data_IF_551186968706
#
_entry.id   IF_551186968706
#
_cell.length_a   1.000
_cell.length_b   1.000
_cell.length_c   1.000
_cell.angle_alpha   90.00
_cell.angle_beta   90.00
_cell.angle_gamma   90.00
#
_symmetry.space_group_name_H-M   'P 1'
#
loop_
_entity.id
_entity.type
_entity.pdbx_description
1 polymer ?
#
# COMPACT_ATOMS: atom_id res chain seq x y z
N UNK A 1 18.27 24.18 26.77
CA UNK A 1 18.70 23.25 26.50
C UNK A 1 18.24 21.87 26.06
N UNK A 2 18.76 21.44 25.16
CA UNK A 2 18.18 20.29 24.10
C UNK A 2 18.04 18.49 25.08
N UNK A 3 16.85 18.55 25.31
CA UNK A 3 16.62 17.86 25.79
C UNK A 3 17.24 16.34 25.43
N UNK A 4 17.68 15.31 25.77
CA UNK A 4 18.21 14.09 24.98
C UNK A 4 16.82 13.78 24.65
N UNK A 5 17.37 12.38 23.65
CA UNK A 5 16.34 11.33 23.48
C UNK A 5 16.21 10.23 24.17
N UNK A 6 16.88 9.76 25.02
CA UNK A 6 16.83 9.64 26.33
C UNK A 6 16.07 9.44 27.72
N UNK A 7 16.15 10.96 27.83
CA UNK A 7 15.77 11.55 28.56
C UNK A 7 13.79 11.73 28.56
N UNK A 8 14.07 12.11 27.16
CA UNK A 8 12.21 12.16 27.26
C UNK A 8 11.17 10.64 27.03
N UNK A 9 12.58 9.70 26.65
CA UNK A 9 11.39 8.06 26.92
C UNK A 9 11.52 7.82 28.32
N UNK A 10 12.51 8.23 29.44
CA UNK A 10 13.03 8.01 30.67
C UNK A 10 11.70 8.97 31.38
N UNK A 11 11.31 10.45 31.21
CA UNK A 11 10.96 11.10 31.74
C UNK A 11 9.09 10.83 31.26
N UNK A 12 8.74 9.91 30.24
CA UNK A 12 7.81 9.20 29.54
C UNK A 12 7.31 7.90 30.69
N UNK A 13 8.52 7.53 31.61
CA UNK A 13 8.62 5.99 32.56
C UNK A 13 8.78 4.79 31.66
N UNK A 14 9.47 4.99 30.39
CA UNK A 14 9.88 3.74 29.12
C UNK A 14 11.25 3.42 29.12
N UNK A 15 11.48 2.58 30.31
CA UNK A 15 12.75 1.92 30.80
C UNK A 15 13.47 0.80 29.76
N UNK A 16 12.74 0.20 28.69
CA UNK A 16 12.71 -0.84 28.17
C UNK A 16 12.25 -0.18 26.53
N UNK A 17 13.44 0.28 26.00
CA UNK A 17 13.30 0.67 24.47
C UNK A 17 12.77 -0.40 23.80
N UNK A 18 13.25 -1.40 23.61
CA UNK A 18 13.38 -2.60 22.97
C UNK A 18 11.94 -3.52 23.10
N UNK A 19 11.45 -3.32 24.34
CA UNK A 19 10.33 -4.09 24.57
C UNK A 19 8.82 -2.74 24.21
N UNK A 20 9.29 -1.71 24.22
CA UNK A 20 8.39 -0.51 23.96
C UNK A 20 8.23 -0.49 22.32
N UNK A 21 9.12 -1.03 21.78
CA UNK A 21 8.70 -1.18 19.80
C UNK A 21 8.41 -2.54 19.49
N UNK A 22 8.78 -3.47 20.63
CA UNK A 22 8.50 -4.97 20.08
C UNK A 22 6.84 -4.99 19.99
N UNK A 23 6.62 -4.12 21.14
CA UNK A 23 4.96 -4.83 21.27
C UNK A 23 4.20 -4.05 20.57
N UNK A 24 4.84 -3.18 19.87
CA UNK A 24 4.03 -1.58 19.06
C UNK A 24 3.76 -1.82 17.22
N UNK A 25 5.52 -2.86 17.09
CA UNK A 25 5.74 -2.44 15.67
C UNK A 25 5.92 -4.20 15.23
N UNK A 26 6.35 -4.99 15.97
CA UNK A 26 6.24 -6.67 15.76
C UNK A 26 5.00 -7.20 15.31
N UNK A 27 4.73 -7.39 14.29
CA UNK A 27 3.65 -8.07 13.87
C UNK A 27 3.98 -9.53 13.36
N UNK A 28 3.26 -10.54 13.50
CA UNK A 28 3.52 -12.24 13.08
C UNK A 28 2.24 -11.56 11.65
N UNK A 29 1.89 -10.50 10.99
CA UNK A 29 1.16 -10.68 9.39
C UNK A 29 2.75 -10.54 8.69
N UNK A 30 2.28 -12.06 7.93
CA UNK A 30 3.27 -12.35 6.81
C UNK A 30 2.63 -11.00 5.41
N UNK A 31 3.74 -10.08 5.26
CA UNK A 31 3.19 -9.12 4.55
C UNK A 31 4.02 -9.17 3.08
N UNK A 32 3.40 -10.89 2.95
CA UNK A 32 4.12 -11.09 1.30
C UNK A 32 3.34 -10.50 0.58
N UNK A 33 4.36 -10.13 -0.58
CA UNK A 33 4.45 -9.60 -2.35
C UNK A 33 3.33 -10.60 -2.96
N UNK A 34 3.35 -11.99 -2.68
CA UNK A 34 2.29 -12.58 -3.36
C UNK A 34 0.97 -13.19 -2.78
N UNK A 35 0.83 -12.23 -1.62
CA UNK A 35 -0.73 -12.41 -0.86
C UNK A 35 -1.33 -11.03 -0.93
N UNK A 36 -1.27 -10.00 -1.97
CA UNK A 36 -1.61 -8.72 -2.27
C UNK A 36 -3.00 -8.94 -2.65
N UNK A 37 -4.06 -9.13 -1.51
CA UNK A 37 -5.38 -8.91 -1.51
C UNK A 37 -6.20 -8.12 -2.19
N UNK A 38 -6.55 -8.02 -3.23
CA UNK A 38 -6.80 -6.30 -4.39
C UNK A 38 -7.47 -5.38 -3.23
N UNK A 39 -8.74 -5.84 -2.05
CA UNK A 39 -9.14 -4.61 -1.17
C UNK A 39 -7.84 -4.47 -0.62
N UNK A 40 -6.59 -4.84 -0.50
CA UNK A 40 -5.68 -4.05 0.34
C UNK A 40 -5.06 -2.76 -0.41
N UNK A 41 -5.28 -2.88 -1.60
CA UNK A 41 -4.51 -2.44 -3.00
C UNK A 41 -5.08 -0.58 -3.04
N UNK A 42 -5.56 -0.16 -1.77
CA UNK A 42 -6.75 0.87 -1.47
C UNK A 42 -6.24 1.12 -0.16
N UNK A 43 -5.17 0.53 0.21
CA UNK A 43 -5.06 0.98 2.24
C UNK A 43 -4.20 2.09 1.69
N UNK A 44 -3.91 2.76 3.22
CA UNK A 44 -3.55 3.97 3.09
C UNK A 44 -2.36 4.13 2.96
N UNK A 45 -1.51 2.67 3.87
CA UNK A 45 0.22 2.33 4.11
C UNK A 45 0.26 1.26 2.78
N UNK A 46 -0.32 0.78 2.07
CA UNK A 46 -0.07 0.24 0.49
C UNK A 46 -0.16 1.39 0.13
N UNK A 47 -0.55 2.35 -0.24
CA UNK A 47 -0.30 3.66 -0.95
C UNK A 47 0.92 4.22 -0.80
N UNK A 48 1.32 4.35 0.13
CA UNK A 48 2.69 5.30 0.62
C UNK A 48 4.08 4.24 0.23
N UNK A 49 3.59 2.97 0.56
CA UNK A 49 4.69 1.95 0.14
C UNK A 49 5.15 2.15 -1.99
N UNK A 50 3.40 2.35 -2.08
CA UNK A 50 3.66 2.47 -3.65
C UNK A 50 4.04 3.50 -4.26
N UNK A 51 4.59 4.75 -3.67
CA UNK A 51 5.31 5.73 -3.55
C UNK A 51 6.42 5.37 -3.85
N UNK A 52 7.35 5.08 -2.90
CA UNK A 52 8.45 4.26 -2.73
C UNK A 52 8.88 3.33 -3.99
N UNK A 53 7.77 2.39 -4.30
CA UNK A 53 7.84 1.14 -5.23
C UNK A 53 8.14 1.98 -6.68
N UNK A 54 7.26 2.59 -7.45
CA UNK A 54 7.44 3.74 -8.56
C UNK A 54 8.52 4.37 -8.99
N UNK A 55 9.06 4.41 -7.43
CA UNK A 55 10.56 5.63 -7.78
C UNK A 55 11.21 4.91 -7.15
N UNK A 56 11.74 4.05 -7.23
CA UNK A 56 12.74 2.89 -6.88
C UNK A 56 13.01 1.93 -8.54
N UNK A 57 13.99 2.08 -8.94
CA UNK A 57 14.41 1.46 -9.96
C UNK A 57 14.35 -0.10 -9.60
N UNK A 58 13.92 -1.15 -11.23
CA UNK A 58 14.33 -2.40 -11.06
C UNK A 58 15.79 -2.70 -10.50
N UNK A 59 16.00 -3.76 -10.47
CA UNK A 59 17.58 -4.79 -10.29
C UNK A 59 18.52 -3.70 -9.14
N UNK A 60 17.95 -2.84 -8.39
CA UNK A 60 19.00 -1.22 -7.45
C UNK A 60 19.37 -2.41 -6.03
N UNK A 61 20.01 -1.71 -5.62
CA UNK A 61 20.27 -1.99 -4.13
C UNK A 61 19.72 -1.10 -3.28
N UNK A 62 18.71 -1.50 -2.07
CA UNK A 62 17.99 -1.24 -1.43
C UNK A 62 18.03 -0.82 0.28
N UNK A 63 18.42 0.10 0.96
CA UNK A 63 17.92 -0.03 2.31
C UNK A 63 16.79 0.37 3.12
N UNK A 64 16.57 -0.11 3.47
CA UNK A 64 15.32 0.33 4.33
C UNK A 64 16.08 0.91 5.84
N UNK A 65 15.61 1.80 6.22
CA UNK A 65 15.53 2.21 7.53
C UNK A 65 14.29 2.37 8.44
N UNK A 66 14.78 1.87 9.45
CA UNK A 66 13.23 0.91 10.28
C UNK A 66 12.09 0.51 9.66
N UNK A 67 12.80 -1.15 9.11
CA UNK A 67 12.21 -1.54 8.64
C UNK A 67 10.89 -2.22 9.13
N UNK A 68 10.76 -2.29 10.41
CA UNK A 68 9.80 -2.96 11.07
C UNK A 68 9.54 -4.27 10.50
N UNK A 69 8.44 -4.78 10.04
CA UNK A 69 8.03 -6.31 9.71
C UNK A 69 8.25 -6.12 8.82
N UNK A 70 8.89 -5.29 7.50
CA UNK A 70 9.11 -5.72 6.23
C UNK A 70 7.99 -5.52 5.43
N UNK A 71 7.36 -4.02 5.66
CA UNK A 71 6.31 -3.69 4.46
C UNK A 71 6.86 -3.55 2.96
N UNK A 72 7.70 -2.75 3.30
CA UNK A 72 8.76 -2.77 1.52
C UNK A 72 9.15 -4.06 0.79
N UNK A 73 8.89 -5.21 1.07
CA UNK A 73 9.08 -6.67 0.64
C UNK A 73 8.20 -6.68 -0.57
N UNK A 74 7.40 -5.95 -1.12
CA UNK A 74 6.85 -5.93 -2.51
C UNK A 74 8.02 -5.40 -3.19
N UNK A 75 9.01 -4.34 -3.19
CA UNK A 75 10.14 -4.33 -3.93
C UNK A 75 10.73 -5.27 -4.67
N UNK A 76 10.50 -6.34 -3.68
CA UNK A 76 11.35 -7.78 -4.49
C UNK A 76 10.77 -8.31 -5.73
N UNK A 77 9.38 -7.65 -6.08
CA UNK A 77 8.89 -7.63 -7.17
C UNK A 77 9.65 -6.67 -8.80
N UNK A 78 10.59 -5.95 -8.24
CA UNK A 78 11.40 -5.02 -8.79
C UNK A 78 12.72 -5.53 -9.51
N UNK A 79 12.55 -7.00 -8.48
CA UNK A 79 14.39 -7.90 -8.78
C UNK A 79 15.12 -6.82 -7.46
N UNK A 80 15.13 -6.03 -6.71
CA UNK A 80 15.67 -5.41 -5.98
C UNK A 80 16.73 -6.04 -4.94
N UNK A 81 17.39 -5.68 -4.55
CA UNK A 81 18.30 -6.39 -3.41
C UNK A 81 18.11 -5.37 -2.18
N UNK A 82 17.15 -6.00 -1.21
CA UNK A 82 16.14 -5.09 -0.27
C UNK A 82 17.34 -5.58 1.58
N UNK A 83 18.28 -4.78 1.82
CA UNK A 83 18.35 -4.52 3.26
C UNK A 83 17.75 -3.63 4.18
N UNK A 84 17.40 -4.30 5.51
CA UNK A 84 16.43 -3.67 6.49
C UNK A 84 17.50 -3.19 7.88
N UNK A 85 16.74 -2.19 8.05
CA UNK A 85 17.53 -2.11 9.77
C UNK A 85 16.66 -2.10 10.49
N UNK A 86 16.28 -2.63 11.62
CA UNK A 86 15.82 -1.57 12.69
C UNK A 86 16.55 -2.13 14.12
N UNK A 87 15.68 -1.15 15.28
CA UNK A 87 16.53 -1.52 16.89
C UNK A 87 15.64 -2.48 16.93
N UNK A 88 14.98 -3.27 16.95
CA UNK A 88 14.21 -4.40 17.40
C UNK A 88 14.86 -5.54 16.26
N UNK A 89 15.09 -6.32 17.41
CA UNK A 89 15.49 -7.97 16.40
C UNK A 89 14.99 -8.86 15.77
N UNK A 90 13.47 -8.46 16.68
CA UNK A 90 12.18 -9.63 16.59
C UNK A 90 11.98 -8.53 15.19
N UNK A 91 11.38 -7.33 14.87
CA UNK A 91 11.13 -6.76 13.31
C UNK A 91 12.49 -7.63 12.64
N UNK A 92 13.31 -6.95 13.09
CA UNK A 92 14.50 -7.67 11.66
C UNK A 92 14.45 -9.18 11.04
N UNK A 93 13.93 -10.25 12.51
CA UNK A 93 13.78 -11.51 11.80
C UNK A 93 12.55 -11.44 10.86
N UNK A 94 11.33 -10.86 11.14
CA UNK A 94 10.07 -10.86 10.66
C UNK A 94 10.01 -10.16 9.04
N UNK A 95 10.69 -8.85 8.93
CA UNK A 95 11.33 -8.47 7.83
C UNK A 95 12.08 -9.70 6.68
N UNK A 96 12.82 -9.73 7.74
CA UNK A 96 13.71 -11.62 7.00
C UNK A 96 13.00 -12.70 6.26
N UNK A 97 11.82 -12.83 7.44
CA UNK A 97 10.35 -14.06 6.97
C UNK A 97 9.59 -13.26 5.77
N UNK A 98 9.33 -11.86 5.43
CA UNK A 98 8.97 -11.64 4.63
C UNK A 98 9.33 -11.10 2.96
N UNK A 99 10.54 -11.29 3.13
CA UNK A 99 11.42 -10.98 2.00
C UNK A 99 12.58 -10.34 1.59
N UNK A 100 13.20 -9.63 2.87
CA UNK A 100 14.48 -9.42 2.67
C UNK A 100 15.57 -10.10 2.96
N UNK A 101 16.44 -9.49 1.78
CA UNK A 101 17.82 -10.54 1.67
C UNK A 101 18.79 -10.40 2.86
N UNK A 102 18.63 -9.46 3.61
CA UNK A 102 19.23 -9.54 4.74
C UNK A 102 18.90 -8.29 5.61
N UNK A 103 18.56 -8.52 6.85
CA UNK A 103 18.53 -7.53 7.69
C UNK A 103 19.38 -7.49 9.24
N UNK A 104 19.10 -6.19 9.58
CA UNK A 104 20.30 -6.10 10.41
C UNK A 104 19.78 -5.10 11.81
N UNK A 105 19.93 -5.38 13.19
CA UNK A 105 19.62 -5.04 14.46
C UNK A 105 20.36 -3.81 14.69
N UNK A 106 20.48 -2.90 14.37
CA UNK A 106 21.37 -1.79 14.91
C UNK A 106 21.07 -0.12 15.08
N UNK A 107 21.61 0.98 15.61
CA UNK A 107 20.68 2.34 15.37
C UNK A 107 21.21 3.09 14.23
N UNK A 108 20.35 3.61 13.92
CA UNK A 108 20.61 4.73 12.18
C UNK A 108 21.50 6.00 12.08
N UNK A 109 21.95 5.79 13.64
CA UNK A 109 22.79 7.25 13.31
C UNK A 109 24.27 6.08 13.86
N UNK A 110 24.55 4.93 13.22
CA UNK A 110 25.67 4.30 13.14
C UNK A 110 25.39 3.02 12.20
N UNK A 111 25.42 3.09 11.06
CA UNK A 111 24.65 1.81 10.08
C UNK A 111 26.11 1.25 10.23
N UNK A 112 25.43 -0.60 9.90
CA UNK A 112 26.79 -1.43 9.65
C UNK A 112 27.16 -1.53 8.18
N UNK A 113 27.23 -0.73 7.52
CA UNK A 113 27.49 -0.55 6.09
C UNK A 113 28.97 0.05 5.78
N UNK A 114 29.64 -0.43 4.56
CA UNK A 114 30.71 0.52 3.54
C UNK A 114 29.67 1.52 3.62
N UNK A 115 30.66 2.65 2.84
CA UNK A 115 30.07 3.99 2.26
C UNK A 115 29.99 3.54 0.71
N UNK A 116 29.21 4.71 0.22
CA UNK A 116 28.65 4.08 -1.39
C UNK A 116 28.19 2.00 -1.99
N UNK A 117 27.59 2.39 -0.19
CA UNK A 117 26.79 0.23 -0.61
C UNK A 117 24.98 0.73 -1.74
N UNK A 118 24.43 1.27 -1.51
CA UNK A 118 23.54 1.50 -1.44
C UNK A 118 22.52 2.61 -2.90
N UNK A 119 22.04 2.34 -3.93
CA UNK A 119 21.52 3.08 -5.05
C UNK A 119 20.29 3.52 -4.34
N UNK A 120 19.32 3.34 -3.30
CA UNK A 120 18.16 3.82 -2.74
C UNK A 120 18.65 3.36 -1.14
N UNK A 121 18.41 4.58 -0.66
CA UNK A 121 17.97 4.80 1.14
C UNK A 121 16.52 4.97 1.77
N UNK A 122 16.06 4.26 2.24
CA UNK A 122 14.09 4.67 1.78
C UNK A 122 13.66 4.21 3.44
N UNK A 123 12.95 5.15 3.82
CA UNK A 123 12.63 5.35 5.35
C UNK A 123 10.91 5.61 5.27
N UNK A 124 10.02 5.25 5.71
CA UNK A 124 8.31 5.43 6.21
C UNK A 124 8.34 5.49 7.52
N UNK A 125 7.87 6.51 8.58
CA UNK A 125 7.17 6.78 9.58
C UNK A 125 8.34 6.21 10.86
N UNK A 126 9.39 7.02 10.38
CA UNK A 126 11.35 6.72 11.62
C UNK A 126 11.38 8.22 11.76
N UNK A 127 11.68 8.86 11.19
CA UNK A 127 12.37 9.76 11.92
C UNK A 127 11.60 10.62 12.49
N UNK A 128 10.58 10.84 13.18
CA UNK A 128 9.53 11.16 14.29
C UNK A 128 10.38 10.29 15.09
N UNK A 129 11.16 9.40 15.62
CA UNK A 129 11.25 8.43 16.66
C UNK A 129 12.81 8.57 16.92
N UNK A 130 13.69 9.09 16.09
CA UNK A 130 14.91 9.67 16.26
C UNK A 130 14.92 10.87 16.80
N UNK A 131 14.99 10.98 17.81
CA UNK A 131 15.20 12.64 18.82
C UNK A 131 16.34 13.61 18.28
N UNK A 132 16.40 14.46 18.35
CA UNK A 132 16.31 15.59 17.72
C UNK A 132 18.25 15.92 17.67
N UNK A 133 18.92 15.20 18.35
CA UNK A 133 20.49 15.56 18.40
C UNK A 133 20.94 14.53 17.88
N UNK A 134 20.10 13.09 17.34
CA UNK A 134 20.61 12.12 16.52
C UNK A 134 20.21 12.31 14.99
N UNK A 135 19.59 12.91 14.54
CA UNK A 135 18.74 13.41 13.45
C UNK A 135 19.91 13.60 12.41
N UNK A 136 20.94 14.63 12.59
CA UNK A 136 22.46 15.05 11.71
C UNK A 136 23.17 14.01 11.50
N UNK A 137 22.96 12.97 12.64
CA UNK A 137 24.29 12.11 12.57
C UNK A 137 23.20 10.75 11.61
N UNK A 138 22.32 10.27 11.68
CA UNK A 138 21.42 9.48 10.88
C UNK A 138 21.66 10.08 9.33
N UNK A 139 21.25 11.27 9.15
CA UNK A 139 21.32 11.79 8.13
C UNK A 139 22.42 11.76 6.87
N UNK A 140 23.56 12.06 8.12
CA UNK A 140 25.55 11.74 7.35
C UNK A 140 25.47 10.26 6.99
N UNK A 141 24.81 9.57 7.98
CA UNK A 141 25.01 7.60 7.56
C UNK A 141 24.37 7.53 6.83
N UNK A 142 23.10 8.11 6.01
CA UNK A 142 22.44 7.84 5.04
C UNK A 142 23.56 8.76 3.60
N UNK A 143 23.68 9.77 3.82
CA UNK A 143 24.64 10.34 2.76
C UNK A 143 25.70 9.39 2.63
N UNK A 144 26.53 8.82 3.47
CA UNK A 144 27.44 8.06 3.35
C UNK A 144 27.43 6.61 3.05
N UNK A 145 26.23 6.21 3.14
CA UNK A 145 26.41 4.95 2.76
C UNK A 145 25.31 4.92 1.39
N UNK A 146 25.18 6.13 0.63
CA UNK A 146 24.52 6.29 -0.62
C UNK A 146 25.81 6.26 -1.36
N UNK A 147 25.05 5.66 -2.51
CA UNK A 147 25.93 6.37 -3.76
C UNK A 147 26.17 7.44 -4.22
N UNK A 148 26.91 7.63 -5.26
CA UNK A 148 26.99 9.81 -5.57
C UNK A 148 25.66 9.90 -6.59
N UNK A 149 25.31 8.69 -7.28
CA UNK A 149 23.99 9.34 -7.87
C UNK A 149 22.94 8.50 -6.86
N UNK A 150 23.31 8.13 -5.97
CA UNK A 150 21.96 7.58 -5.00
C UNK A 150 20.70 8.72 -4.53
N UNK A 151 19.70 7.76 -4.69
CA UNK A 151 18.56 8.90 -3.60
C UNK A 151 18.20 8.32 -2.63
N UNK A 152 17.58 9.16 -1.58
CA UNK A 152 17.13 8.98 -0.19
C UNK A 152 15.66 9.43 -0.42
N UNK A 153 14.64 8.18 0.01
CA UNK A 153 13.15 9.10 0.31
C UNK A 153 12.67 8.59 1.48
N UNK A 154 11.88 9.45 2.19
CA UNK A 154 11.49 9.41 3.31
C UNK A 154 9.63 9.61 3.38
N UNK A 155 8.74 8.76 3.93
CA UNK A 155 7.92 9.41 4.64
C UNK A 155 8.05 9.93 5.76
N UNK A 156 7.43 10.58 6.11
CA UNK A 156 7.70 11.51 7.36
C UNK A 156 6.60 12.65 8.09
N UNK A 157 6.24 11.99 9.50
CA UNK A 157 5.01 12.45 10.19
C UNK A 157 5.80 14.22 10.93
N UNK A 158 5.27 15.00 11.17
CA UNK A 158 5.02 16.52 11.20
C UNK A 158 4.63 16.55 12.28
N UNK A 159 5.06 17.52 13.49
CA UNK A 159 4.29 18.18 14.20
C UNK A 159 3.87 19.68 13.58
N UNK A 160 2.17 20.08 14.47
CA UNK A 160 2.05 21.73 14.35
C UNK A 160 2.75 22.55 15.54
N UNK A 161 3.30 22.89 15.72
CA UNK A 161 3.78 23.38 17.05
C UNK A 161 3.09 24.94 17.11
N UNK A 162 2.24 25.12 16.75
CA UNK A 162 0.93 26.24 16.90
C UNK A 162 -0.08 25.37 17.69
N UNK A 163 -0.68 23.93 17.62
CA UNK A 163 -1.35 23.25 17.99
C UNK A 163 -0.96 22.02 19.43
N UNK A 164 0.62 21.99 19.24
CA UNK A 164 1.15 21.05 20.38
C UNK A 164 2.25 21.70 21.29
N UNK A 165 2.19 21.35 22.16
CA UNK A 165 3.01 21.96 23.30
C UNK A 165 4.45 21.53 22.75
N UNK A 166 5.60 22.06 23.49
CA UNK A 166 6.86 21.51 23.04
C UNK A 166 7.22 20.44 24.00
N UNK A 167 8.14 19.47 23.94
CA UNK A 167 8.38 18.53 24.66
C UNK A 167 8.88 19.19 26.50
N UNK A 168 9.53 20.21 26.37
CA UNK A 168 9.97 20.32 27.82
C UNK A 168 8.95 21.46 28.42
N UNK A 169 7.60 21.00 27.84
CA UNK A 169 6.22 21.72 28.64
C UNK A 169 5.29 21.13 29.05
N UNK A 170 5.77 19.45 28.46
CA UNK A 170 4.92 18.75 28.82
C UNK A 170 5.16 17.93 30.26
N UNK A 171 4.17 18.05 31.42
CA UNK A 171 4.08 17.07 32.17
C UNK A 171 4.53 15.59 32.07
N UNK A 172 5.14 14.53 32.99
CA UNK A 172 5.18 13.25 32.68
C UNK A 172 4.39 12.54 32.10
N UNK A 173 3.00 12.80 32.47
CA UNK A 173 2.19 12.20 32.08
C UNK A 173 1.50 12.81 30.86
N UNK A 174 1.78 13.74 30.37
CA UNK A 174 1.50 14.31 28.70
C UNK A 174 2.36 13.62 27.75
N UNK A 175 3.55 14.22 28.30
CA UNK A 175 4.78 13.39 27.69
C UNK A 175 4.57 11.90 27.30
N UNK A 176 4.61 11.24 28.32
CA UNK A 176 3.87 9.79 28.47
C UNK A 176 2.73 9.40 27.29
N UNK A 177 1.66 9.50 27.75
CA UNK A 177 0.82 9.96 26.55
C UNK A 177 1.20 9.97 24.79
N UNK A 178 1.78 11.20 25.19
CA UNK A 178 2.10 11.30 23.51
C UNK A 178 3.16 10.55 22.81
N UNK A 179 4.34 10.05 24.03
CA UNK A 179 5.18 9.17 23.41
C UNK A 179 4.37 7.57 23.32
N UNK A 180 3.74 7.59 23.93
CA UNK A 180 3.16 6.14 24.34
C UNK A 180 2.11 6.00 22.96
N UNK A 181 1.82 6.77 22.08
CA UNK A 181 1.58 6.63 20.44
C UNK A 181 2.17 5.68 19.68
N UNK A 182 3.13 6.23 19.41
CA UNK A 182 4.24 5.15 18.39
C UNK A 182 4.92 5.76 19.08
N UNK A 183 5.88 6.13 19.87
CA UNK A 183 7.10 6.46 20.50
C UNK A 183 8.14 7.88 19.94
N UNK A 184 7.36 8.82 19.22
CA UNK A 184 7.36 10.09 18.60
C UNK A 184 8.38 10.86 19.76
N UNK A 185 9.88 11.05 19.45
CA UNK A 185 10.69 11.76 20.60
C UNK A 185 10.97 13.08 19.59
N UNK A 186 11.10 13.22 18.29
CA UNK A 186 11.92 14.04 17.63
C UNK A 186 11.00 14.39 16.08
N UNK A 187 9.59 14.39 16.43
CA UNK A 187 9.11 15.42 15.60
C UNK A 187 9.15 16.65 15.49
N UNK A 188 9.06 16.83 14.04
CA UNK A 188 9.55 18.61 13.71
C UNK A 188 8.80 18.95 12.56
N UNK A 189 8.18 20.31 12.51
CA UNK A 189 7.25 20.16 11.56
C UNK A 189 7.85 20.36 9.89
N UNK A 190 7.30 20.36 8.91
CA UNK A 190 7.28 20.21 7.25
C UNK A 190 8.69 20.79 7.04
N UNK A 191 8.91 22.01 7.16
CA UNK A 191 9.72 22.89 6.80
C UNK A 191 11.20 22.63 7.32
N UNK A 192 11.39 22.37 8.29
CA UNK A 192 12.21 22.09 9.67
C UNK A 192 13.11 20.50 9.26
N UNK A 193 12.39 19.70 8.22
CA UNK A 193 13.18 18.53 7.82
C UNK A 193 13.58 19.17 6.41
N UNK A 194 12.92 19.07 5.75
CA UNK A 194 13.69 20.03 4.10
C UNK A 194 14.59 20.62 4.42
N UNK A 195 14.88 21.81 5.05
CA UNK A 195 16.07 22.33 5.65
C UNK A 195 16.94 21.63 6.38
N UNK A 196 16.79 20.33 7.33
CA UNK A 196 17.44 19.34 7.52
C UNK A 196 18.41 18.70 6.65
N UNK A 197 17.65 18.11 5.41
CA UNK A 197 18.11 17.25 4.41
C UNK A 197 19.32 18.29 3.55
N UNK A 198 18.51 19.51 3.59
CA UNK A 198 19.39 20.49 2.25
C UNK A 198 20.37 20.49 3.24
N UNK A 199 20.92 20.11 4.11
CA UNK A 199 22.49 20.24 4.77
C UNK A 199 23.45 19.13 4.24
N UNK A 200 22.62 17.95 4.00
CA UNK A 200 23.23 17.06 3.48
C UNK A 200 23.52 16.90 2.00
N UNK A 201 22.44 16.87 1.48
CA UNK A 201 22.18 16.60 -0.07
C UNK A 201 21.65 18.04 -0.85
N UNK A 202 22.48 18.12 -2.16
CA UNK A 202 22.25 19.25 -3.15
C UNK A 202 20.95 19.59 -3.35
N UNK A 203 20.58 18.46 -4.29
CA UNK A 203 19.16 18.48 -4.42
C UNK A 203 17.85 17.74 -3.04
N UNK A 204 17.03 18.09 -3.14
CA UNK A 204 15.84 18.25 -1.97
C UNK A 204 14.81 18.65 -2.42
N UNK A 205 13.48 17.49 -2.68
CA UNK A 205 12.44 18.03 -2.95
C UNK A 205 11.60 17.70 -1.82
N UNK A 206 10.53 17.99 -1.15
CA UNK A 206 9.45 17.56 -0.23
C UNK A 206 8.00 18.63 -0.70
N UNK A 207 7.23 17.07 -0.41
CA UNK A 207 5.76 17.52 -0.93
C UNK A 207 5.38 17.18 0.35
N UNK A 208 3.94 18.18 0.46
CA UNK A 208 3.15 18.25 1.90
C UNK A 208 1.97 17.21 1.97
N UNK A 209 1.85 16.59 2.31
CA UNK A 209 0.55 15.38 2.31
C UNK A 209 -0.76 15.38 3.50
N UNK A 210 -1.69 15.45 3.34
CA UNK A 210 -2.91 15.71 4.43
C UNK A 210 -2.93 14.52 5.30
N UNK A 211 -3.52 14.38 5.94
CA UNK A 211 -3.50 13.35 6.82
C UNK A 211 -4.70 12.12 6.62
N UNK A 212 -4.85 11.98 4.85
CA UNK A 212 -4.88 11.00 4.53
C UNK A 212 -4.05 9.79 4.53
N UNK A 213 -2.93 9.97 5.07
CA UNK A 213 -2.16 9.34 5.48
C UNK A 213 -2.20 8.59 6.70
N UNK A 214 -3.19 8.40 7.26
CA UNK A 214 -3.36 7.04 8.52
C UNK A 214 -4.62 7.00 8.32
N UNK A 215 -4.76 5.72 8.85
CA UNK A 215 -5.88 4.66 8.80
C UNK A 215 -7.04 5.33 9.87
N UNK A 216 -8.21 5.26 9.55
CA UNK A 216 -9.43 5.98 10.14
C UNK A 216 -9.19 4.74 11.88
N UNK A 217 -8.69 3.90 12.38
CA UNK A 217 -8.60 3.26 13.30
C UNK A 217 -7.21 4.33 13.88
N UNK A 218 -6.17 4.10 13.38
CA UNK A 218 -5.32 5.00 14.14
C UNK A 218 -5.51 6.26 14.06
N UNK A 219 -6.14 6.82 14.06
CA UNK A 219 -6.54 8.17 13.75
C UNK A 219 -7.80 8.44 15.12
N UNK A 220 -8.91 7.71 15.17
CA UNK A 220 -9.38 7.35 16.36
C UNK A 220 -8.87 7.39 17.62
N UNK A 221 -8.08 5.83 17.79
CA UNK A 221 -6.96 6.22 18.64
C UNK A 221 -6.20 7.06 19.07
N UNK A 222 -5.50 8.08 18.37
CA UNK A 222 -5.00 8.89 18.36
C UNK A 222 -5.84 9.97 19.25
N UNK A 223 -6.87 10.04 18.83
CA UNK A 223 -8.13 11.00 19.68
C UNK A 223 -8.30 10.65 21.19
N UNK A 224 -8.49 9.21 20.77
CA UNK A 224 -9.62 8.69 22.04
C UNK A 224 -7.76 8.58 23.36
N UNK A 225 -7.01 7.63 23.34
CA UNK A 225 -5.82 7.15 23.47
C UNK A 225 -5.04 8.00 24.33
N UNK A 226 -4.48 8.91 23.29
CA UNK A 226 -3.28 9.97 23.16
C UNK A 226 -3.67 11.64 22.98
N UNK A 227 -4.86 12.03 23.09
CA UNK A 227 -5.70 13.16 23.20
C UNK A 227 -5.00 14.13 22.02
N UNK A 228 -4.72 13.49 21.20
CA UNK A 228 -4.73 14.20 19.67
C UNK A 228 -5.68 15.30 19.38
N UNK A 229 -5.55 16.52 18.95
CA UNK A 229 -6.55 17.19 18.94
C UNK A 229 -7.09 17.18 17.36
N UNK A 230 -7.92 16.67 16.90
CA UNK A 230 -8.61 16.69 15.56
C UNK A 230 -10.09 17.34 15.26
N UNK A 231 -10.53 17.93 14.05
CA UNK A 231 -11.93 18.39 14.28
C UNK A 231 -12.95 17.49 14.89
N UNK A 232 -13.36 17.91 15.61
CA UNK A 232 -14.36 17.12 16.60
C UNK A 232 -15.49 16.04 15.81
N UNK A 233 -16.02 16.85 14.91
CA UNK A 233 -16.95 16.34 13.68
C UNK A 233 -16.53 15.31 12.86
N UNK A 234 -15.18 15.31 12.16
CA UNK A 234 -14.56 14.15 11.95
C UNK A 234 -14.47 13.18 12.33
N UNK A 235 -13.94 13.25 14.17
CA UNK A 235 -13.91 12.14 14.72
C UNK A 235 -14.89 11.20 15.14
N UNK A 236 -15.76 11.99 15.58
CA UNK A 236 -17.43 11.93 15.47
C UNK A 236 -17.73 10.85 14.41
N UNK A 237 -18.02 11.29 13.20
CA UNK A 237 -17.99 10.98 12.05
C UNK A 237 -16.96 9.59 11.88
N UNK A 238 -15.76 9.69 12.19
CA UNK A 238 -14.83 7.69 11.63
C UNK A 238 -15.74 6.76 13.12
N UNK A 239 -16.18 7.51 14.07
CA UNK A 239 -16.91 7.31 15.29
C UNK A 239 -18.11 6.05 14.92
N UNK A 240 -18.76 6.94 14.63
CA UNK A 240 -19.68 6.06 14.00
C UNK A 240 -20.18 5.34 12.97
N UNK A 241 -19.02 5.12 12.31
CA UNK A 241 -19.10 4.21 11.13
C UNK A 241 -18.52 2.49 12.06
N UNK A 242 -19.17 1.89 11.17
CA UNK A 242 -18.71 0.49 11.55
C UNK A 242 -17.45 0.24 11.02
N UNK A 243 -16.52 -1.48 11.52
CA UNK A 243 -15.61 -1.68 11.26
C UNK A 243 -15.49 -1.76 9.89
N UNK A 244 -16.22 -2.23 8.83
CA UNK A 244 -16.60 -2.37 7.59
C UNK A 244 -16.13 -1.26 6.81
N UNK A 245 -17.35 -0.29 7.63
CA UNK A 245 -17.25 1.22 6.85
C UNK A 245 -16.01 1.87 6.96
N UNK A 246 -15.01 1.49 8.15
CA UNK A 246 -14.14 2.47 8.45
C UNK A 246 -13.30 2.13 7.52
N UNK A 247 -13.02 0.53 7.42
CA UNK A 247 -12.23 -0.05 6.33
C UNK A 247 -12.66 0.20 4.80
N UNK A 248 -13.40 0.91 4.18
CA UNK A 248 -14.31 1.21 2.91
C UNK A 248 -13.66 2.80 2.82
N UNK A 249 -13.80 3.56 3.53
CA UNK A 249 -12.98 5.26 3.85
C UNK A 249 -12.06 4.61 4.12
N UNK A 250 -10.79 3.91 4.50
CA UNK A 250 -9.64 3.98 4.51
C UNK A 250 -9.10 3.88 3.04
N UNK A 251 -9.85 2.51 2.20
CA UNK A 251 -9.65 2.27 1.17
C UNK A 251 -9.86 3.38 0.42
N UNK A 252 -11.18 4.12 0.79
CA UNK A 252 -11.42 5.26 -0.58
C UNK A 252 -10.43 6.35 -0.23
N UNK A 253 -9.64 6.56 1.04
CA UNK A 253 -8.31 7.46 1.03
C UNK A 253 -7.33 6.81 0.50
N UNK A 254 -7.06 5.59 0.62
CA UNK A 254 -5.56 5.45 -0.20
C UNK A 254 -6.02 4.81 -2.23
N UNK A 255 -6.96 5.22 -2.38
CA UNK A 255 -7.56 5.19 -3.98
C UNK A 255 -7.37 6.98 -4.47
N UNK A 256 -7.95 7.60 -3.39
CA UNK A 256 -7.91 9.34 -3.60
C UNK A 256 -5.88 9.30 -3.60
N UNK A 257 -5.16 8.96 -2.67
CA UNK A 257 -3.65 9.46 -2.79
C UNK A 257 -2.89 8.63 -3.69
N UNK A 258 -3.97 7.46 -4.78
CA UNK A 258 -3.38 7.22 -5.53
C UNK A 258 -3.25 7.94 -7.10
N UNK A 259 -4.98 8.72 -7.22
CA UNK A 259 -5.36 9.81 -8.08
C UNK A 259 -4.35 10.85 -7.80
N UNK A 260 -4.08 11.56 -6.52
CA UNK A 260 -3.50 12.77 -6.36
C UNK A 260 -2.18 12.36 -6.47
N UNK A 261 -0.75 11.31 -6.54
CA UNK A 261 -0.32 11.05 -7.21
C UNK A 261 -0.15 11.01 -8.49
N UNK A 262 -0.85 10.11 -9.29
CA UNK A 262 -1.51 10.35 -10.55
C UNK A 262 -1.10 11.68 -11.83
N UNK A 263 -2.24 12.43 -10.88
CA UNK A 263 -2.75 13.90 -11.06
C UNK A 263 -1.36 14.87 -11.24
N UNK A 264 -0.71 14.17 -10.63
CA UNK A 264 0.50 15.31 -9.95
C UNK A 264 -0.24 16.76 -9.51
N UNK A 265 -1.02 15.96 -8.30
CA UNK A 265 -2.00 16.99 -7.70
C UNK A 265 -1.18 17.86 -6.38
N UNK A 266 -1.29 19.00 -6.29
CA UNK A 266 -0.74 19.62 -4.96
C UNK A 266 -1.52 20.23 -3.98
N UNK A 267 -1.48 19.36 -2.52
CA UNK A 267 -2.47 19.39 -1.89
C UNK A 267 -1.64 20.66 -0.84
N UNK A 268 -2.85 21.62 -0.44
CA UNK A 268 -2.59 22.24 0.60
C UNK A 268 -1.29 21.63 1.78
N UNK A 269 -1.06 22.39 2.50
CA UNK A 269 0.18 22.13 3.99
C UNK A 269 -1.06 21.46 4.67
N UNK A 270 -0.35 20.32 5.38
CA UNK A 270 -0.90 19.59 6.22
C UNK A 270 -0.41 19.59 7.35
N UNK A 271 0.76 19.71 8.21
CA UNK A 271 1.27 20.07 9.00
C UNK A 271 1.25 18.61 9.81
N UNK A 272 0.98 17.52 9.13
CA UNK A 272 1.07 16.45 9.70
C UNK A 272 1.73 15.25 9.01
N UNK A 273 2.07 15.27 7.76
CA UNK A 273 3.17 14.30 7.02
C UNK A 273 3.18 14.84 5.77
N UNK A 274 4.72 14.90 5.76
CA UNK A 274 5.33 15.10 4.30
C UNK A 274 6.16 13.68 3.23
N UNK A 275 6.16 13.84 2.12
CA UNK A 275 6.95 12.58 1.50
C UNK A 275 8.56 13.67 0.81
N UNK A 276 9.54 12.95 1.41
CA UNK A 276 10.85 13.69 0.35
C UNK A 276 12.11 12.95 -0.04
N UNK A 277 11.74 13.68 -1.35
CA UNK A 277 12.97 12.98 -1.59
C UNK A 277 14.41 13.66 -1.92
N UNK A 278 15.55 13.54 -1.81
CA UNK A 278 16.81 13.73 -1.39
C UNK A 278 18.49 13.38 -2.32
N UNK A 279 19.33 13.91 -2.85
CA UNK A 279 20.27 13.07 -3.74
C UNK A 279 21.14 14.07 -3.72
N UNK A 280 22.65 14.03 -4.14
CA UNK A 280 23.32 14.98 -4.44
C UNK A 280 23.47 15.05 -5.98
N UNK A 281 23.55 13.95 -6.74
CA UNK A 281 22.85 13.89 -7.95
C UNK A 281 21.38 14.86 -8.41
N UNK A 282 21.05 15.34 -9.64
CA UNK A 282 19.43 15.78 -10.06
C UNK A 282 18.97 14.99 -9.79
N UNK A 283 17.73 14.90 -9.01
CA UNK A 283 16.18 14.40 -9.46
C UNK A 283 15.63 14.12 -10.13
N UNK A 284 15.20 13.16 -10.67
CA UNK A 284 13.89 12.61 -11.82
C UNK A 284 12.81 13.34 -11.40
N UNK A 285 11.65 12.55 -12.04
CA UNK A 285 10.10 13.18 -11.24
C UNK A 285 9.75 12.63 -10.13
N UNK A 286 9.07 13.51 -9.28
CA UNK A 286 9.08 12.91 -7.60
C UNK A 286 8.31 12.34 -7.37
N UNK A 287 7.04 11.65 -8.49
CA UNK A 287 6.21 10.73 -8.65
C UNK A 287 6.43 9.69 -9.92
N UNK A 288 6.58 8.38 -9.78
CA UNK A 288 6.80 7.40 -11.09
C UNK A 288 7.28 7.24 -11.71
N UNK A 289 8.79 7.80 -11.20
CA UNK A 289 9.92 8.16 -11.99
C UNK A 289 10.10 7.09 -12.81
N UNK A 290 10.28 5.46 -11.95
CA UNK A 290 10.34 4.51 -12.59
C UNK A 290 8.71 3.34 -12.11
N UNK A 291 7.41 3.78 -12.41
CA UNK A 291 6.02 3.47 -12.71
C UNK A 291 6.43 2.14 -13.40
N UNK A 292 6.61 1.06 -13.02
CA UNK A 292 6.28 -0.23 -13.78
C UNK A 292 6.04 -1.27 -12.84
N UNK A 293 4.74 -1.43 -12.76
CA UNK A 293 3.30 -2.21 -11.76
C UNK A 293 3.28 -3.29 -12.50
N UNK A 294 3.59 -3.83 -13.43
CA UNK A 294 3.12 -4.68 -14.50
C UNK A 294 3.58 -6.58 -13.65
N UNK A 295 4.82 -6.03 -12.93
CA UNK A 295 5.33 -7.16 -11.77
C UNK A 295 4.40 -7.45 -10.87
N UNK A 296 4.12 -5.93 -10.20
CA UNK A 296 3.20 -6.27 -9.24
C UNK A 296 1.72 -7.11 -9.06
N UNK A 297 1.75 -7.09 -10.59
CA UNK A 297 0.15 -7.54 -10.59
C UNK A 297 0.19 -8.48 -11.99
N UNK A 298 1.35 -9.08 -12.10
CA UNK A 298 1.80 -10.29 -12.86
C UNK A 298 1.79 -11.39 -11.87
N UNK A 299 0.37 -11.74 -11.38
CA UNK A 299 0.72 -13.22 -10.97
C UNK A 299 2.11 -14.02 -11.31
N UNK A 300 3.16 -14.36 -10.16
CA UNK A 300 4.51 -15.41 -10.62
C UNK A 300 4.86 -15.57 -12.18
N UNK A 301 5.49 -15.91 -12.59
CA UNK A 301 5.75 -16.54 -14.09
C UNK A 301 5.52 -17.99 -13.96
N UNK A 302 4.91 -18.95 -12.82
CA UNK A 302 3.84 -20.03 -13.26
C UNK A 302 2.52 -19.88 -13.34
N UNK A 303 1.92 -18.69 -12.54
CA UNK A 303 0.89 -18.55 -12.23
C UNK A 303 -0.43 -17.91 -13.45
N UNK A 304 -0.55 -18.96 -14.08
CA UNK A 304 -1.76 -19.38 -14.37
C UNK A 304 -3.07 -18.43 -14.67
N UNK A 305 -2.58 -17.25 -14.53
CA UNK A 305 -3.61 -15.56 -14.27
C UNK A 305 -4.03 -15.36 -15.94
N UNK A 306 -5.21 -15.29 -16.15
CA UNK A 306 -5.85 -15.04 -17.32
C UNK A 306 -6.13 -13.73 -17.74
N UNK A 307 -6.19 -12.68 -16.58
CA UNK A 307 -6.26 -11.00 -16.91
C UNK A 307 -5.15 -10.37 -17.57
N UNK A 308 -4.05 -10.75 -17.68
CA UNK A 308 -3.17 -10.00 -17.65
C UNK A 308 -1.94 -10.61 -18.92
N UNK A 309 -2.09 -12.35 -18.86
CA UNK A 309 -1.64 -12.31 -20.21
C UNK A 309 -1.69 -12.26 -21.27
N UNK A 310 -0.54 -11.95 -22.11
CA UNK A 310 -0.89 -11.66 -23.78
C UNK A 310 -1.10 -12.85 -24.29
N UNK A 311 -1.22 -14.03 -23.39
CA UNK A 311 -1.67 -15.32 -24.26
C UNK A 311 -3.20 -15.55 -24.28
N UNK A 312 -4.11 -13.97 -23.51
CA UNK A 312 -5.73 -14.49 -23.16
C UNK A 312 -5.96 -13.57 -23.97
N UNK A 313 -7.21 -13.89 -24.42
CA UNK A 313 -8.41 -12.89 -25.10
C UNK A 313 -9.36 -12.69 -24.78
N UNK A 314 -9.87 -11.79 -24.18
CA UNK A 314 -10.99 -11.16 -23.93
C UNK A 314 -11.80 -10.42 -25.05
N UNK A 315 -13.24 -11.16 -25.31
CA UNK A 315 -13.87 -10.56 -26.66
C UNK A 315 -14.59 -9.27 -26.03
N UNK A 316 -15.41 -8.70 -26.94
CA UNK A 316 -15.98 -7.44 -27.09
C UNK A 316 -17.61 -7.22 -25.41
N UNK A 317 -17.59 -8.31 -25.15
CA UNK A 317 -18.10 -8.47 -23.69
C UNK A 317 -17.68 -8.04 -22.52
N UNK A 318 -16.20 -7.47 -22.71
CA UNK A 318 -15.45 -7.11 -21.31
C UNK A 318 -15.32 -5.79 -21.90
N UNK A 319 -15.11 -4.58 -20.81
CA UNK A 319 -14.79 -3.17 -20.86
C UNK A 319 -13.38 -3.03 -19.65
N UNK A 320 -12.65 -2.56 -20.14
CA UNK A 320 -11.76 -1.90 -18.87
C UNK A 320 -12.28 -0.61 -18.54
N UNK A 321 -11.88 -0.72 -17.21
CA UNK A 321 -12.31 0.71 -16.58
C UNK A 321 -11.11 1.76 -17.03
N UNK A 322 -11.04 2.47 -17.22
CA UNK A 322 -10.17 3.59 -17.27
C UNK A 322 -9.45 4.52 -15.91
N UNK A 323 -9.37 3.51 -15.51
CA UNK A 323 -8.17 3.40 -13.98
C UNK A 323 -7.08 2.55 -13.74
N UNK A 324 -6.03 3.28 -13.81
CA UNK A 324 -5.13 3.30 -13.83
C UNK A 324 -4.48 2.52 -12.31
N UNK A 325 -3.72 1.16 -11.97
CA UNK A 325 -4.11 0.45 -12.52
C UNK A 325 -5.22 -0.32 -12.72
N UNK A 326 -5.73 -1.30 -13.93
CA UNK A 326 -7.65 -1.45 -13.60
C UNK A 326 -7.47 -2.73 -12.39
N UNK A 327 -8.39 -2.45 -11.70
CA UNK A 327 -8.88 -3.20 -10.53
C UNK A 327 -9.63 -4.82 -10.81
N UNK A 328 -10.22 -4.97 -12.11
CA UNK A 328 -11.32 -5.27 -12.66
C UNK A 328 -11.69 -4.94 -13.79
N UNK A 329 -12.38 -6.06 -14.83
CA UNK A 329 -12.78 -5.83 -15.54
C UNK A 329 -14.17 -5.88 -15.76
N UNK A 330 -14.84 -5.06 -16.30
CA UNK A 330 -16.40 -4.75 -16.50
C UNK A 330 -17.09 -5.94 -17.32
N UNK A 331 -18.23 -6.96 -17.16
CA UNK A 331 -18.83 -7.25 -17.95
C UNK A 331 -20.10 -6.75 -18.37
N UNK A 332 -20.57 -7.05 -19.73
CA UNK A 332 -21.80 -7.03 -20.29
C UNK A 332 -22.80 -8.02 -19.85
N UNK A 333 -23.88 -8.16 -21.02
CA UNK A 333 -24.72 -9.39 -20.35
C UNK A 333 -23.86 -11.01 -20.17
N UNK A 334 -22.89 -10.82 -21.44
CA UNK A 334 -22.01 -12.29 -21.48
C UNK A 334 -20.50 -12.06 -22.12
N UNK A 335 -19.26 -12.59 -21.36
CA UNK A 335 -18.03 -12.50 -21.60
C UNK A 335 -17.51 -13.53 -21.87
N UNK A 336 -16.89 -13.82 -22.90
CA UNK A 336 -15.70 -14.82 -22.94
C UNK A 336 -14.37 -14.54 -22.95
N UNK A 337 -13.83 -15.68 -22.32
CA UNK A 337 -12.08 -15.49 -22.22
C UNK A 337 -11.64 -16.65 -22.60
N UNK A 338 -10.88 -16.57 -23.85
CA UNK A 338 -9.59 -17.68 -24.56
C UNK A 338 -8.46 -17.54 -24.22
N UNK A 339 -8.20 -18.46 -23.77
CA UNK A 339 -6.65 -18.83 -23.04
C UNK A 339 -6.15 -20.55 -23.24
N UNK A 340 -4.62 -20.30 -23.21
CA UNK A 340 -4.42 -22.11 -23.83
C UNK A 340 -3.94 -22.59 -22.58
N UNK A 341 -4.60 -23.78 -22.39
CA UNK A 341 -3.88 -24.66 -20.84
C UNK A 341 -4.14 -26.25 -21.35
N UNK A 342 -3.26 -27.04 -21.20
CA UNK A 342 -3.26 -28.73 -21.53
C UNK A 342 -3.78 -29.16 -20.31
N UNK A 343 -4.55 -28.48 -19.03
CA UNK A 343 -4.41 -29.16 -17.63
C UNK A 343 -5.04 -27.75 -16.72
N UNK A 344 -6.16 -28.48 -16.54
CA UNK A 344 -7.09 -27.36 -15.89
C UNK A 344 -7.95 -28.02 -14.89
N UNK A 345 -7.74 -28.03 -13.37
CA UNK A 345 -8.44 -29.06 -12.27
C UNK A 345 -9.47 -27.51 -11.64
N UNK A 346 -8.97 -26.69 -11.59
CA UNK A 346 -10.07 -25.52 -10.80
C UNK A 346 -9.77 -24.07 -12.13
N UNK A 347 -10.94 -23.00 -11.88
CA UNK A 347 -11.03 -22.18 -11.79
C UNK A 347 -11.28 -21.10 -11.09
N UNK A 348 -10.32 -19.89 -10.77
CA UNK A 348 -10.78 -19.00 -9.45
C UNK A 348 -10.79 -17.58 -9.65
N UNK A 349 -11.68 -17.03 -9.32
CA UNK A 349 -12.01 -15.66 -9.81
C UNK A 349 -12.97 -14.92 -8.60
N UNK A 350 -12.41 -13.46 -8.64
CA UNK A 350 -13.06 -12.92 -7.49
C UNK A 350 -14.32 -11.51 -8.78
N UNK A 351 -15.26 -11.91 -8.05
CA UNK A 351 -16.15 -11.19 -8.60
C UNK A 351 -16.96 -10.38 -7.79
N UNK A 352 -17.86 -8.63 -8.37
CA UNK A 352 -18.40 -8.08 -7.75
C UNK A 352 -19.68 -7.01 -8.86
N UNK A 353 -21.15 -6.95 -7.99
CA UNK A 353 -21.80 -6.27 -9.38
C UNK A 353 -22.25 -4.91 -8.34
N UNK A 354 -22.56 -3.55 -9.17
CA UNK A 354 -23.03 -2.62 -8.56
C UNK A 354 -24.74 -2.50 -8.55
N UNK A 355 -25.44 -3.36 -9.26
CA UNK A 355 -26.37 -3.64 -9.10
C UNK A 355 -27.18 -3.16 -8.34
N UNK A 356 -28.54 -1.96 -7.86
CA UNK A 356 -28.78 -1.80 -7.07
C UNK A 356 -29.68 -2.44 -6.08
N UNK A 357 -30.78 -2.99 -6.96
CA UNK A 357 -31.61 -3.88 -6.75
C UNK A 357 -32.23 -5.64 -7.15
N UNK A 358 -30.74 -5.98 -6.42
CA UNK A 358 -30.46 -7.73 -6.25
C UNK A 358 -31.27 -8.23 -5.05
N UNK A 359 -32.06 -7.38 -4.05
CA UNK A 359 -32.82 -8.22 -3.85
C UNK A 359 -33.59 -8.57 -3.97
N UNK A 360 -34.78 -7.79 -5.06
CA UNK A 360 -36.14 -7.69 -5.75
C UNK A 360 -35.76 -8.14 -6.77
N UNK A 361 -34.81 -8.41 -7.30
CA UNK A 361 -34.18 -8.82 -8.96
C UNK A 361 -32.93 -9.64 -8.78
N UNK A 362 -32.80 -10.64 -8.17
CA UNK A 362 -31.31 -11.56 -8.33
C UNK A 362 -30.58 -11.34 -9.65
N UNK A 363 -29.19 -11.34 -9.74
CA UNK A 363 -28.57 -11.20 -11.14
C UNK A 363 -27.97 -12.82 -10.89
N UNK A 364 -28.78 -13.25 -12.06
CA UNK A 364 -28.19 -14.81 -12.35
C UNK A 364 -27.04 -14.71 -13.01
N UNK A 365 -26.26 -15.83 -12.62
CA UNK A 365 -24.85 -16.16 -13.28
C UNK A 365 -24.87 -17.31 -13.80
N UNK A 366 -24.07 -17.66 -14.82
CA UNK A 366 -23.41 -19.12 -15.32
C UNK A 366 -22.27 -18.78 -15.76
N UNK A 367 -21.47 -19.92 -15.58
CA UNK A 367 -20.06 -20.18 -16.17
C UNK A 367 -19.84 -21.57 -17.18
N UNK A 368 -19.28 -21.21 -18.05
CA UNK A 368 -19.20 -22.46 -19.16
C UNK A 368 -17.98 -22.53 -19.71
N UNK A 369 -17.38 -23.45 -19.30
CA UNK A 369 -15.71 -24.27 -20.07
C UNK A 369 -16.42 -25.01 -20.82
N UNK A 370 -16.05 -24.25 -22.55
CA UNK A 370 -15.91 -24.95 -23.87
C UNK A 370 -17.85 -24.99 -24.05
N UNK A 371 -18.40 -24.43 -23.70
CA UNK A 371 -19.90 -24.38 -23.75
C UNK A 371 -20.41 -25.60 -22.63
N UNK A 372 -19.94 -26.01 -22.06
CA UNK A 372 -20.10 -27.23 -21.05
C UNK A 372 -20.41 -26.18 -19.67
N UNK A 373 -21.71 -26.55 -19.21
CA UNK A 373 -21.65 -25.36 -17.99
C UNK A 373 -20.76 -26.20 -17.15
N UNK A 374 -20.00 -25.51 -15.95
CA UNK A 374 -19.47 -25.55 -14.77
C UNK A 374 -20.35 -25.10 -13.43
N UNK A 375 -20.56 -23.89 -13.54
CA UNK A 375 -21.72 -23.89 -12.30
C UNK A 375 -22.66 -22.49 -12.98
N UNK A 376 -24.08 -22.29 -11.58
CA UNK A 376 -24.70 -21.32 -11.78
C UNK A 376 -25.35 -20.94 -10.65
N UNK A 377 -25.38 -19.57 -10.20
CA UNK A 377 -25.90 -19.08 -8.99
C UNK A 377 -26.60 -18.05 -8.76
N UNK A 378 -27.58 -17.80 -7.97
CA UNK A 378 -27.88 -16.22 -8.36
C UNK A 378 -27.46 -15.06 -7.19
N UNK A 379 -27.14 -13.63 -7.29
CA UNK A 379 -26.67 -12.83 -6.71
C UNK A 379 -27.69 -12.02 -5.97
N UNK A 380 -27.85 -12.30 -4.61
CA UNK A 380 -29.31 -11.46 -3.94
C UNK A 380 -28.53 -10.18 -3.12
N UNK A 381 -27.48 -9.91 -2.95
CA UNK A 381 -26.65 -9.36 -2.85
C UNK A 381 -25.40 -8.19 -2.64
N UNK A 382 -24.62 -7.18 -3.28
CA UNK A 382 -23.87 -6.62 -2.66
C UNK A 382 -22.35 -7.25 -2.50
N UNK A 383 -21.53 -7.75 -2.48
CA UNK A 383 -20.31 -8.27 -2.16
C UNK A 383 -19.13 -7.92 -3.23
N UNK A 384 -17.80 -8.51 -2.61
CA UNK A 384 -17.03 -9.42 -3.04
C UNK A 384 -17.18 -10.91 -3.03
N UNK A 385 -16.90 -11.62 -3.75
CA UNK A 385 -17.08 -12.94 -4.16
C UNK A 385 -15.44 -13.74 -4.40
N UNK A 386 -15.04 -14.48 -3.91
CA UNK A 386 -14.30 -15.40 -4.43
C UNK A 386 -14.51 -16.63 -4.85
N UNK A 387 -14.55 -17.04 -5.86
CA UNK A 387 -15.15 -18.17 -6.48
C UNK A 387 -13.84 -19.20 -6.98
N UNK A 388 -14.32 -20.74 -6.29
CA UNK A 388 -13.88 -21.53 -6.85
C UNK A 388 -14.54 -22.56 -7.76
N UNK A 389 -14.09 -22.68 -9.07
CA UNK A 389 -14.71 -23.50 -10.74
C UNK A 389 -14.29 -24.36 -10.23
N UNK A 390 -14.54 -25.95 -10.40
CA UNK A 390 -14.07 -27.40 -10.10
C UNK A 390 -14.07 -27.76 -11.60
N UNK A 391 -12.71 -27.93 -12.56
CA UNK A 391 -12.98 -28.12 -13.97
C UNK A 391 -12.83 -30.10 -13.76
N UNK A 392 -14.15 -30.13 -14.29
CA UNK A 392 -13.82 -31.89 -14.64
C UNK A 392 -12.70 -32.11 -15.21
N UNK A 393 -11.77 -33.70 -15.41
CA UNK A 393 -11.07 -34.10 -16.57
C UNK A 393 -11.80 -34.02 -17.82
N UNK A 394 -12.94 -34.50 -17.97
CA UNK A 394 -13.51 -34.34 -19.47
C UNK A 394 -13.63 -33.25 -20.37
N UNK A 395 -13.49 -31.98 -19.67
CA UNK A 395 -13.57 -30.64 -20.19
C UNK A 395 -12.54 -30.44 -20.14
N UNK A 396 -11.11 -31.07 -20.18
CA UNK A 396 -9.67 -30.72 -20.86
C UNK A 396 -9.18 -31.55 -21.89
N UNK A 397 -9.58 -33.10 -21.90
CA UNK A 397 -9.09 -33.60 -22.86
C UNK A 397 -9.91 -33.45 -24.60
N UNK A 398 -10.90 -32.44 -24.73
CA UNK A 398 -11.79 -32.16 -25.78
C UNK A 398 -11.25 -30.84 -26.03
N UNK A 399 -10.47 -29.95 -25.32
CA UNK A 399 -9.99 -28.84 -25.77
C UNK A 399 -8.90 -28.44 -26.72
N UNK A 400 -8.11 -29.25 -27.22
CA UNK A 400 -6.89 -29.60 -27.74
C UNK A 400 -5.86 -28.39 -27.32
N UNK A 401 -5.72 -27.95 -26.00
CA UNK A 401 -5.24 -27.00 -25.42
C UNK A 401 -5.50 -25.42 -25.07
N UNK A 402 -6.69 -25.47 -26.48
CA UNK A 402 -7.45 -23.99 -26.11
C UNK A 402 -8.44 -23.81 -25.23
N UNK A 403 -8.76 -23.35 -24.26
CA UNK A 403 -10.01 -23.38 -23.26
C UNK A 403 -10.82 -21.74 -23.86
N UNK A 404 -12.48 -21.95 -24.10
CA UNK A 404 -13.00 -20.99 -23.73
C UNK A 404 -13.85 -21.05 -22.76
N UNK A 405 -13.63 -19.62 -21.68
CA UNK A 405 -14.24 -19.81 -20.28
C UNK A 405 -15.54 -18.26 -21.07
N UNK A 406 -16.58 -18.86 -20.87
CA UNK A 406 -17.95 -18.10 -20.44
C UNK A 406 -18.58 -17.63 -19.46
N UNK A 407 -18.78 -16.30 -18.98
CA UNK A 407 -19.87 -15.72 -17.76
C UNK A 407 -20.65 -15.10 -18.98
N UNK A 408 -21.99 -15.72 -18.63
CA UNK A 408 -23.00 -15.22 -18.36
C UNK A 408 -24.35 -14.71 -17.38
N UNK A 409 -24.55 -13.10 -17.38
CA UNK A 409 -25.72 -12.65 -16.80
C UNK A 409 -26.88 -12.49 -17.29
N UNK A 410 -28.33 -12.58 -16.09
CA UNK A 410 -29.05 -12.93 -17.17
C UNK A 410 -29.59 -11.35 -17.54
N UNK A 411 -29.00 -10.48 -16.81
CA UNK A 411 -29.12 -9.26 -16.90
C UNK A 411 -28.13 -8.10 -16.57
N UNK A 412 -28.07 -6.73 -16.71
CA UNK A 412 -26.98 -5.70 -17.25
C UNK A 412 -27.92 -4.50 -16.25
N UNK A 413 -27.14 -3.32 -15.89
CA UNK A 413 -27.76 -2.24 -15.23
C UNK A 413 -26.48 -0.98 -15.91
N UNK A 414 -27.41 -0.12 -16.00
CA UNK A 414 -26.97 1.03 -16.88
C UNK A 414 -26.24 1.90 -15.76
N UNK A 415 -24.85 2.46 -15.22
CA UNK A 415 -24.31 3.29 -14.17
C UNK A 415 -25.22 4.62 -14.58
N UNK A 416 -25.48 5.32 -15.07
CA UNK A 416 -26.24 6.60 -15.03
C UNK A 416 -27.28 7.20 -15.66
N UNK A 417 -28.16 7.84 -15.24
CA UNK A 417 -29.53 8.07 -16.13
C UNK A 417 -28.57 9.34 -17.24
N UNK A 418 -29.43 9.19 -18.18
CA UNK A 418 -28.87 9.93 -19.96
C UNK A 418 -28.83 11.81 -19.72
N UNK A 419 -27.96 12.62 -18.68
CA UNK A 419 -28.40 13.66 -18.61
C UNK A 419 -26.91 14.42 -18.57
N UNK A 420 -25.87 14.15 -18.44
CA UNK A 420 -24.40 14.61 -18.64
C UNK A 420 -23.52 14.22 -19.63
N UNK A 421 -22.70 15.23 -19.89
CA UNK A 421 -21.76 15.71 -21.21
C UNK A 421 -20.93 14.74 -21.35
N UNK A 422 -20.59 13.65 -20.75
CA UNK A 422 -20.21 12.55 -20.28
C UNK A 422 -20.56 10.98 -20.09
N UNK A 423 -21.03 10.51 -21.75
CA UNK A 423 -21.94 9.55 -21.39
C UNK A 423 -21.46 8.21 -21.35
N UNK A 424 -21.26 7.52 -20.35
CA UNK A 424 -21.34 6.51 -19.99
C UNK A 424 -22.38 5.23 -20.27
N UNK A 425 -22.78 5.08 -21.77
CA UNK A 425 -23.61 4.05 -22.11
C UNK A 425 -23.83 3.03 -21.42
N UNK A 426 -22.51 2.56 -21.40
CA UNK A 426 -22.62 0.68 -21.13
C UNK A 426 -22.96 0.48 -20.23
N UNK A 427 -23.98 -0.98 -20.69
CA UNK A 427 -24.59 -1.75 -20.11
C UNK A 427 -23.91 -3.07 -18.92
N UNK A 428 -23.85 -3.12 -18.22
CA UNK A 428 -22.97 -3.73 -17.09
C UNK A 428 -23.63 -4.72 -16.38
N UNK A 429 -22.75 -5.61 -16.07
CA UNK A 429 -23.57 -7.01 -14.87
C UNK A 429 -22.79 -7.39 -14.09
N UNK A 430 -21.17 -7.79 -13.84
CA UNK A 430 -20.52 -8.23 -12.90
C UNK A 430 -19.15 -7.36 -13.10
N UNK A 431 -18.09 -6.93 -12.26
CA UNK A 431 -16.36 -6.68 -12.59
C UNK A 431 -16.08 -8.06 -12.10
N UNK A 432 -15.34 -8.36 -12.85
CA UNK A 432 -14.60 -9.79 -12.37
C UNK A 432 -13.03 -9.10 -12.12
N UNK A 433 -11.85 -10.04 -11.56
CA UNK A 433 -10.82 -10.08 -11.13
C UNK A 433 -10.10 -11.22 -10.91
N UNK A 434 -8.67 -11.16 -10.72
CA UNK A 434 -7.85 -12.11 -10.25
C UNK A 434 -8.47 -13.94 -10.90
N UNK A 435 -8.87 -13.74 -12.50
CA UNK A 435 -8.89 -14.92 -13.04
C UNK A 435 -7.62 -15.71 -12.54
N UNK A 436 -7.33 -16.78 -12.05
CA UNK A 436 -6.50 -17.89 -12.19
C UNK A 436 -7.14 -18.95 -12.71
N UNK A 437 -6.19 -20.11 -13.41
CA UNK A 437 -6.45 -21.48 -13.44
C UNK A 437 -5.33 -22.24 -12.85
N UNK A 438 -5.91 -23.34 -12.64
CA UNK A 438 -4.89 -24.33 -11.74
C UNK A 438 -5.31 -25.39 -12.08
N UNK A 439 -4.06 -25.93 -13.03
CA UNK A 439 -3.74 -27.25 -13.37
C UNK A 439 -3.47 -28.40 -12.29
N UNK A 440 -4.04 -29.95 -12.32
CA UNK A 440 -3.70 -30.97 -11.26
C UNK A 440 -2.74 -31.18 -10.90
#
# INVERSE_FOLDING_TARGET
MTTSTKDLYTRAGITDLAEFYRTKFVSDEVLDARYFKPLDRFDIRFARTMWIYDNVRAGSTVLDLGCGAGMLALLKRKQVTLTGVDLSPECSLAARRNGYDATFTAKLSRLPFPDASFDYVVSLDVLGHVGFEEKDQVLAEIKRVLRPDGVTMHGIECTDRATQKRYEEMTPDELRKFIEVDGHVGLEEEQEHAARFRRFFQNVVCQPRYALCISSEEFIKQADQYGLKFETDFVDYLRSLSFKERRAFDMAMGYVFGNISDLNIHLPKSGLYVLLKASDAPLGAFYNEHRDRRALYATEANARSLDRSPAVTFDDGWYEPNLLPPIARWMSRSGKITFSSSDVSEITLDLTTHMPDLRTQPLELEFLLNGERLSCFALLRRAWLNLHLFVPECLNSEANGQLELEIRANRTWQPRPMNDETRDDRELSIAVCNIEVRGR
#
